data_IF_852834339495
#
_entry.id   IF_852834339495
#
_cell.length_a   1.000
_cell.length_b   1.000
_cell.length_c   1.000
_cell.angle_alpha   90.00
_cell.angle_beta   90.00
_cell.angle_gamma   90.00
#
_symmetry.space_group_name_H-M   'P 1'
#
loop_
_entity.id
_entity.type
_entity.pdbx_description
1 polymer ?
#
# COMPACT_ATOMS: atom_id res chain seq x y z
N UNK A 1 2.23 54.07 0.53
CA UNK A 1 1.35 52.84 0.50
C UNK A 1 1.65 52.53 -0.68
N UNK A 2 2.47 51.44 -0.85
CA UNK A 2 2.84 50.49 -2.21
C UNK A 2 1.77 49.41 -2.14
N UNK A 3 2.06 48.89 -3.50
CA UNK A 3 0.59 48.44 -3.61
C UNK A 3 1.11 46.74 -3.38
N UNK A 4 0.05 45.79 -3.04
CA UNK A 4 0.18 44.48 -2.99
C UNK A 4 0.61 43.71 -4.48
N UNK A 5 2.23 43.15 -4.74
CA UNK A 5 2.52 42.79 -5.92
C UNK A 5 2.25 41.12 -6.25
N UNK A 6 1.97 40.56 -6.70
CA UNK A 6 1.44 38.81 -7.20
C UNK A 6 2.75 38.49 -6.41
N UNK A 7 2.93 37.44 -5.60
CA UNK A 7 3.80 36.73 -5.60
C UNK A 7 3.20 35.36 -6.89
N UNK A 8 3.87 35.33 -8.08
CA UNK A 8 3.89 34.80 -8.67
C UNK A 8 4.78 33.09 -8.17
N UNK A 9 4.30 32.06 -7.87
CA UNK A 9 4.80 31.19 -7.58
C UNK A 9 5.33 30.27 -9.11
N UNK A 10 6.54 30.74 -9.07
CA UNK A 10 7.12 30.17 -9.86
C UNK A 10 7.11 28.43 -9.84
N UNK A 11 6.55 27.84 -10.65
CA UNK A 11 6.62 26.31 -10.41
C UNK A 11 8.14 25.72 -11.12
N UNK A 12 9.42 25.85 -9.88
CA UNK A 12 10.08 24.77 -10.04
C UNK A 12 9.46 23.70 -8.92
N UNK A 13 8.67 23.12 -9.70
CA UNK A 13 8.79 21.53 -9.12
C UNK A 13 9.89 21.03 -8.27
N UNK A 14 9.87 21.47 -6.72
CA UNK A 14 10.59 21.21 -6.33
C UNK A 14 10.27 19.37 -6.29
N UNK A 15 11.39 18.87 -6.94
CA UNK A 15 11.28 17.24 -7.72
C UNK A 15 11.91 15.96 -6.23
N UNK A 16 10.34 16.17 -5.41
CA UNK A 16 10.90 15.90 -4.04
C UNK A 16 10.80 13.81 -4.25
N UNK A 17 12.28 13.71 -4.25
CA UNK A 17 12.51 12.30 -4.45
C UNK A 17 11.92 11.22 -3.60
N UNK A 18 11.16 10.58 -3.97
CA UNK A 18 10.42 9.35 -2.83
C UNK A 18 10.75 7.95 -3.72
N UNK A 19 11.62 7.26 -2.93
CA UNK A 19 12.50 5.97 -3.07
C UNK A 19 11.35 5.08 -3.39
N UNK A 20 9.61 5.63 -2.85
CA UNK A 20 8.41 4.29 -2.68
C UNK A 20 7.94 4.89 -4.47
N UNK A 21 8.67 5.46 -5.36
CA UNK A 21 8.25 6.16 -6.82
C UNK A 21 9.05 5.78 -7.63
N UNK A 22 10.17 5.24 -7.36
CA UNK A 22 11.10 4.93 -8.05
C UNK A 22 10.56 4.26 -9.48
N UNK A 23 11.94 4.23 -10.50
CA UNK A 23 10.99 3.14 -11.26
C UNK A 23 11.24 1.24 -11.01
N UNK A 24 12.85 1.19 -10.31
CA UNK A 24 13.41 0.35 -10.53
C UNK A 24 12.98 0.01 -8.64
N UNK A 25 11.79 0.20 -7.95
CA UNK A 25 11.39 0.01 -6.45
C UNK A 25 11.17 -0.93 -6.24
N UNK A 26 11.24 -1.86 -7.56
CA UNK A 26 10.75 -3.05 -6.92
C UNK A 26 11.58 -4.44 -7.04
N UNK A 27 12.94 -4.09 -7.81
CA UNK A 27 14.37 -5.03 -7.26
C UNK A 27 15.08 -4.43 -5.57
N UNK A 28 14.58 -2.68 -5.38
CA UNK A 28 15.05 -2.29 -4.37
C UNK A 28 14.64 -3.18 -3.26
N UNK A 29 13.51 -3.32 -3.33
CA UNK A 29 12.45 -3.16 -1.99
C UNK A 29 12.77 -4.15 -0.98
N UNK A 30 13.20 -5.27 -1.67
CA UNK A 30 14.17 -6.87 -0.76
C UNK A 30 14.89 -5.96 -0.01
N UNK A 31 16.19 -5.49 -0.47
CA UNK A 31 17.09 -4.57 0.12
C UNK A 31 16.42 -3.69 1.43
N UNK A 32 15.71 -3.04 0.84
CA UNK A 32 15.21 -1.86 2.10
C UNK A 32 14.04 -2.13 2.99
N UNK A 33 13.33 -3.36 2.46
CA UNK A 33 13.06 -4.67 3.88
C UNK A 33 13.80 -5.14 4.70
N UNK A 34 14.59 -5.74 3.87
CA UNK A 34 15.96 -6.08 5.36
C UNK A 34 16.42 -5.60 6.17
N UNK A 35 17.01 -4.24 5.60
CA UNK A 35 17.24 -3.04 6.44
C UNK A 35 16.31 -2.48 6.94
N UNK A 36 15.28 -2.67 7.25
CA UNK A 36 13.95 -2.18 7.91
C UNK A 36 13.89 -3.15 8.88
N UNK A 37 14.42 -4.42 8.40
CA UNK A 37 13.97 -5.37 9.69
C UNK A 37 15.41 -5.59 10.39
N UNK A 38 16.51 -4.94 10.08
CA UNK A 38 17.50 -4.90 10.99
C UNK A 38 17.34 -3.97 11.52
N UNK A 39 17.00 -2.38 11.37
CA UNK A 39 16.45 -1.55 12.45
C UNK A 39 15.57 -1.81 13.23
N UNK A 40 14.25 -2.91 13.19
CA UNK A 40 13.51 -2.81 13.83
C UNK A 40 13.95 -4.02 14.71
N UNK A 41 15.06 -4.75 14.44
CA UNK A 41 15.62 -5.90 15.15
C UNK A 41 16.44 -5.12 16.31
N UNK A 42 17.52 -3.94 15.73
CA UNK A 42 18.34 -3.15 16.14
C UNK A 42 17.52 -2.29 17.52
N UNK A 43 16.02 -2.36 17.75
CA UNK A 43 15.24 -1.65 18.13
C UNK A 43 15.13 -2.16 19.41
N UNK A 44 15.20 -3.62 19.87
CA UNK A 44 14.99 -4.14 20.94
C UNK A 44 16.12 -4.42 21.54
N UNK A 45 15.93 -4.10 23.31
CA UNK A 45 17.30 -4.38 24.14
C UNK A 45 17.70 -5.95 24.00
N UNK A 46 17.16 -6.75 23.85
CA UNK A 46 17.35 -7.98 23.61
C UNK A 46 16.77 -9.31 22.63
N UNK A 47 17.63 -9.43 22.48
CA UNK A 47 16.67 -10.87 20.87
C UNK A 47 15.24 -11.22 21.33
N UNK A 48 14.28 -10.93 20.38
CA UNK A 48 13.36 -11.24 20.59
C UNK A 48 12.91 -12.48 19.57
N UNK A 49 11.25 -12.69 20.20
CA UNK A 49 10.53 -13.92 19.00
C UNK A 49 10.40 -13.09 17.35
N UNK A 50 10.82 -14.30 16.62
CA UNK A 50 11.08 -13.31 15.30
C UNK A 50 9.50 -12.88 14.69
N UNK A 51 8.49 -13.04 14.83
CA UNK A 51 7.03 -12.84 14.70
C UNK A 51 7.14 -11.67 15.42
N UNK A 52 7.63 -11.25 17.23
CA UNK A 52 7.51 -9.59 17.73
C UNK A 52 8.22 -8.64 16.38
N UNK A 53 9.91 -9.08 15.65
CA UNK A 53 10.73 -8.72 14.83
C UNK A 53 9.50 -8.31 13.74
N UNK A 54 9.62 -9.18 12.59
CA UNK A 54 8.31 -9.40 11.71
C UNK A 54 7.62 -7.86 11.80
N UNK A 55 6.38 -8.10 12.98
CA UNK A 55 5.50 -7.62 13.63
C UNK A 55 6.31 -5.84 13.53
N UNK A 56 7.10 -5.40 14.51
CA UNK A 56 7.96 -4.40 14.33
C UNK A 56 8.29 -3.43 12.94
N UNK A 57 8.55 -4.86 12.08
CA UNK A 57 8.97 -4.26 10.46
C UNK A 57 8.05 -3.70 10.15
N UNK A 58 7.04 -4.50 9.97
CA UNK A 58 5.69 -4.14 9.23
C UNK A 58 5.49 -3.02 10.28
N UNK A 59 5.63 -2.36 11.38
CA UNK A 59 5.17 -1.40 11.39
C UNK A 59 6.07 -0.06 11.31
N UNK A 60 7.69 -0.25 11.29
CA UNK A 60 8.33 0.26 10.61
C UNK A 60 8.32 0.86 8.94
N UNK A 61 7.71 -0.01 8.34
CA UNK A 61 8.16 -0.13 6.67
C UNK A 61 6.38 1.05 6.79
N UNK A 62 5.58 0.77 7.45
CA UNK A 62 4.13 1.41 7.29
C UNK A 62 4.64 3.16 7.91
N UNK A 63 5.74 2.60 8.75
CA UNK A 63 5.77 4.28 9.38
C UNK A 63 6.96 5.15 8.27
N UNK A 64 7.48 4.65 7.52
CA UNK A 64 8.70 4.97 6.60
C UNK A 64 7.68 5.14 5.37
N UNK A 65 7.09 4.87 4.81
CA UNK A 65 6.28 4.82 4.18
C UNK A 65 5.39 6.17 4.01
N UNK A 66 4.84 6.19 4.98
CA UNK A 66 3.88 7.17 5.47
C UNK A 66 3.82 8.17 5.49
N UNK A 67 5.01 8.89 6.33
CA UNK A 67 5.68 9.81 6.68
C UNK A 67 6.06 10.36 5.40
N UNK A 68 6.90 9.69 4.73
CA UNK A 68 7.74 9.80 3.42
C UNK A 68 6.32 10.28 2.84
N UNK A 69 5.44 9.93 2.47
CA UNK A 69 4.57 10.26 1.75
C UNK A 69 3.62 11.32 1.68
N UNK A 70 3.39 11.82 3.33
CA UNK A 70 3.12 13.08 4.16
C UNK A 70 4.06 14.02 3.44
N UNK A 71 5.13 14.03 3.45
CA UNK A 71 5.87 15.47 3.34
C UNK A 71 5.98 15.68 2.15
N UNK A 72 6.05 14.72 1.25
CA UNK A 72 5.89 14.77 -0.64
C UNK A 72 4.69 15.31 -0.78
N UNK A 73 3.70 15.00 -0.12
CA UNK A 73 2.34 15.70 -0.39
C UNK A 73 2.81 16.95 -0.08
N UNK A 74 2.68 17.57 1.01
CA UNK A 74 2.82 18.69 1.93
C UNK A 74 4.17 19.83 1.82
N UNK A 75 4.87 19.46 0.63
CA UNK A 75 6.14 20.14 -0.11
C UNK A 75 6.54 20.94 1.02
N UNK A 76 7.03 20.94 2.28
CA UNK A 76 7.43 21.80 3.00
C UNK A 76 7.27 20.92 4.46
N UNK A 77 7.27 21.54 5.65
CA UNK A 77 7.19 21.45 7.04
C UNK A 77 7.22 23.03 7.98
N UNK A 78 5.78 22.28 8.73
CA UNK A 78 5.69 23.32 9.84
C UNK A 78 6.38 23.53 11.28
N UNK A 79 6.11 24.19 12.13
CA UNK A 79 7.02 24.24 13.16
C UNK A 79 7.35 23.20 13.98
N UNK A 80 5.54 22.36 14.07
CA UNK A 80 5.20 21.56 15.26
C UNK A 80 5.56 20.13 15.00
N UNK A 81 6.02 20.13 13.70
CA UNK A 81 6.51 18.56 13.13
C UNK A 81 7.98 18.83 12.91
N UNK A 82 8.63 19.51 13.49
CA UNK A 82 10.05 18.99 13.36
C UNK A 82 10.65 18.05 14.06
N UNK A 83 10.30 17.71 14.99
CA UNK A 83 10.64 16.37 15.38
C UNK A 83 10.54 15.01 15.12
N UNK A 84 9.20 15.20 14.44
CA UNK A 84 8.79 13.93 13.06
C UNK A 84 9.86 13.62 12.22
N UNK A 85 9.91 15.05 11.71
CA UNK A 85 10.57 14.69 10.28
C UNK A 85 12.44 14.80 10.94
N UNK A 86 12.42 15.06 11.64
CA UNK A 86 13.77 14.83 12.38
C UNK A 86 14.27 12.71 12.91
N UNK A 87 13.14 12.41 12.81
CA UNK A 87 13.10 11.39 13.00
C UNK A 87 12.79 9.80 12.29
N UNK A 88 12.10 10.61 10.83
CA UNK A 88 12.48 10.66 9.65
C UNK A 88 13.47 10.05 9.24
N UNK A 89 14.22 11.48 8.93
CA UNK A 89 15.07 11.43 8.36
C UNK A 89 16.49 10.72 9.39
N UNK A 90 16.26 10.92 10.45
CA UNK A 90 17.14 9.33 11.53
C UNK A 90 17.25 8.33 10.75
N UNK A 91 15.61 8.05 10.49
CA UNK A 91 15.52 6.23 10.25
C UNK A 91 15.88 5.89 8.54
N UNK A 92 16.07 7.16 7.91
CA UNK A 92 16.60 6.85 6.40
C UNK A 92 17.99 6.95 6.63
N UNK A 93 18.71 7.57 7.46
CA UNK A 93 20.17 7.73 7.78
C UNK A 93 20.45 6.17 8.50
N UNK A 94 19.81 5.44 9.35
CA UNK A 94 19.60 3.95 9.83
C UNK A 94 19.96 3.40 9.55
N UNK A 95 19.04 3.14 7.83
CA UNK A 95 18.81 2.08 7.08
C UNK A 95 20.04 2.27 5.86
N UNK A 96 20.30 3.51 5.62
CA UNK A 96 21.29 3.50 4.69
C UNK A 96 22.64 3.09 5.48
N UNK A 97 23.19 3.04 6.71
CA UNK A 97 23.97 2.78 7.44
C UNK A 97 23.95 1.21 7.62
N UNK A 98 23.05 0.47 7.76
CA UNK A 98 22.34 -0.89 7.28
C UNK A 98 23.00 -1.23 6.04
N UNK A 99 22.24 -0.42 4.96
CA UNK A 99 22.51 -1.54 3.61
C UNK A 99 24.14 -1.00 3.78
N UNK A 100 25.14 -0.37 3.50
CA UNK A 100 26.19 0.38 3.35
C UNK A 100 27.09 -0.76 4.47
N UNK A 101 26.48 -1.75 5.15
CA UNK A 101 27.75 -2.60 5.54
C UNK A 101 27.68 -4.45 5.10
N UNK A 102 27.07 -4.25 3.27
CA UNK A 102 26.92 -5.20 3.26
C UNK A 102 28.30 -5.42 2.00
N UNK A 103 28.43 -6.25 2.35
CA UNK A 103 30.07 -7.13 1.89
C UNK A 103 30.31 -6.67 0.62
N UNK A 104 30.00 -7.22 -1.00
CA UNK A 104 29.30 -6.99 -2.20
C UNK A 104 28.54 -5.86 -2.43
N UNK A 105 28.93 -4.84 -3.54
CA UNK A 105 28.36 -4.14 -4.40
C UNK A 105 27.69 -4.52 -5.33
N UNK A 106 26.47 -4.43 -5.17
CA UNK A 106 25.63 -4.86 -6.65
C UNK A 106 25.20 -3.51 -7.31
N UNK A 107 24.72 -4.06 -8.81
CA UNK A 107 23.96 -2.74 -8.53
C UNK A 107 22.67 -2.28 -8.14
N UNK A 108 21.83 -3.05 -7.91
CA UNK A 108 20.64 -2.98 -6.69
C UNK A 108 20.59 -2.28 -5.56
N UNK A 109 22.12 -2.56 -4.75
CA UNK A 109 22.52 -2.03 -3.92
C UNK A 109 23.29 -0.43 -3.77
N UNK A 110 23.43 -0.04 -5.25
CA UNK A 110 23.81 0.88 -5.60
C UNK A 110 22.80 2.01 -6.12
N UNK A 111 21.80 1.12 -6.56
CA UNK A 111 20.40 2.02 -7.25
C UNK A 111 19.33 2.18 -5.68
N UNK A 112 19.23 1.34 -4.66
CA UNK A 112 18.51 1.77 -3.68
C UNK A 112 19.69 2.48 -2.72
N UNK A 113 21.05 2.48 -2.04
CA UNK A 113 21.74 4.00 -1.27
C UNK A 113 21.22 4.80 -2.16
N UNK A 114 21.18 4.73 -3.46
CA UNK A 114 20.62 6.18 -4.51
C UNK A 114 19.23 6.49 -3.96
N UNK A 115 18.53 6.03 -4.29
CA UNK A 115 16.78 5.98 -3.63
C UNK A 115 16.82 6.59 -2.56
N UNK A 116 17.52 5.77 -1.82
CA UNK A 116 17.33 6.30 -0.06
C UNK A 116 17.69 7.51 0.14
N UNK A 117 19.04 7.92 -0.09
CA UNK A 117 19.28 8.65 -0.04
C UNK A 117 18.88 10.21 -0.67
N UNK A 118 18.54 10.09 -1.81
CA UNK A 118 17.83 11.03 -1.82
C UNK A 118 16.44 11.53 -1.15
N UNK A 119 15.65 10.72 -1.50
CA UNK A 119 14.80 10.74 -0.32
C UNK A 119 15.21 11.18 0.70
N UNK A 120 16.23 11.28 1.60
CA UNK A 120 16.88 11.64 2.84
C UNK A 120 16.99 13.06 2.59
N UNK A 121 17.59 13.31 1.39
CA UNK A 121 18.06 14.87 1.14
C UNK A 121 16.81 15.72 0.90
N UNK A 122 15.63 15.18 0.04
CA UNK A 122 14.41 15.55 -0.51
C UNK A 122 13.80 16.27 1.10
N UNK A 123 14.07 15.27 2.23
CA UNK A 123 13.00 15.73 3.50
C UNK A 123 14.01 16.74 4.32
N UNK A 124 15.19 16.72 4.14
CA UNK A 124 16.07 18.10 4.97
C UNK A 124 15.94 19.21 4.17
N UNK A 125 15.76 19.23 2.83
CA UNK A 125 15.62 20.27 1.81
C UNK A 125 14.00 20.88 1.83
N UNK A 126 13.39 20.10 2.63
CA UNK A 126 11.81 21.10 2.72
C UNK A 126 11.99 22.09 3.48
N UNK A 127 10.85 23.23 2.34
CA UNK A 127 10.85 25.05 3.22
C UNK A 127 10.19 24.72 4.28
N UNK A 128 10.50 25.66 5.01
CA UNK A 128 10.03 25.81 6.04
C UNK A 128 8.11 26.29 5.73
N UNK A 129 7.12 25.69 6.78
CA UNK A 129 6.07 26.48 6.14
C UNK A 129 5.33 27.22 7.77
N UNK A 130 4.32 28.23 7.35
CA UNK A 130 3.88 29.01 8.57
C UNK A 130 2.53 28.14 8.73
N UNK A 131 2.51 28.07 9.93
CA UNK A 131 1.07 27.70 10.62
C UNK A 131 1.30 26.62 11.83
N UNK A 132 0.54 25.74 12.12
CA UNK A 132 0.56 24.42 12.69
C UNK A 132 -0.18 23.30 11.49
N UNK A 133 0.60 22.35 11.60
CA UNK A 133 0.27 20.86 10.32
C UNK A 133 0.09 19.87 11.21
N UNK A 134 -0.77 19.11 10.62
CA UNK A 134 -0.98 17.78 11.71
C UNK A 134 0.11 16.93 11.54
N UNK A 135 0.13 16.57 13.08
CA UNK A 135 1.25 15.24 13.72
C UNK A 135 0.84 14.23 13.11
N UNK A 136 1.56 13.49 12.65
CA UNK A 136 1.52 11.96 12.87
C UNK A 136 0.42 11.30 14.03
N UNK A 137 -0.54 10.66 13.76
CA UNK A 137 -1.80 9.93 14.77
C UNK A 137 -2.02 8.32 13.96
N UNK A 138 -1.42 7.49 14.91
CA UNK A 138 -1.67 6.12 14.59
C UNK A 138 -3.28 5.70 15.05
N UNK A 139 -4.13 6.60 15.58
CA UNK A 139 -5.49 6.15 15.95
C UNK A 139 -5.94 6.80 14.76
N UNK A 140 -5.66 7.65 14.07
CA UNK A 140 -6.65 8.57 13.21
C UNK A 140 -5.99 8.91 11.82
N UNK A 141 -4.75 8.60 11.53
CA UNK A 141 -4.45 8.92 10.01
C UNK A 141 -5.07 7.78 9.06
N UNK A 142 -4.83 7.74 7.69
CA UNK A 142 -5.79 6.77 6.86
C UNK A 142 -4.44 6.61 5.83
N UNK A 143 -3.48 5.77 5.74
CA UNK A 143 -2.89 5.18 4.44
C UNK A 143 -3.29 5.78 2.88
N UNK A 144 -5.05 5.10 2.49
CA UNK A 144 -5.30 5.40 1.28
C UNK A 144 -5.32 7.22 1.40
N UNK A 145 -5.19 7.82 -0.07
CA UNK A 145 -5.12 9.27 -0.08
C UNK A 145 -6.81 9.96 0.03
N UNK A 146 -7.45 10.55 0.97
CA UNK A 146 -8.53 10.77 0.75
C UNK A 146 -9.19 11.27 -0.29
N UNK A 147 -10.54 10.84 -0.70
CA UNK A 147 -11.52 11.17 -1.69
C UNK A 147 -10.95 10.90 -3.27
N UNK A 148 -10.01 9.58 -3.16
CA UNK A 148 -9.44 9.01 -4.42
C UNK A 148 -10.32 8.05 -5.19
N UNK A 149 -9.58 7.43 -5.76
CA UNK A 149 -10.74 5.92 -6.05
C UNK A 149 -10.12 4.92 -4.94
N UNK A 150 -9.56 4.67 -4.79
CA UNK A 150 -9.21 3.30 -3.76
C UNK A 150 -9.39 3.74 -2.42
N UNK A 151 -9.52 5.38 -1.77
CA UNK A 151 -10.53 5.67 -0.71
C UNK A 151 -11.59 5.21 -1.45
N UNK A 152 -12.17 5.73 -1.74
CA UNK A 152 -14.03 5.55 -2.03
C UNK A 152 -14.08 3.98 -2.12
N UNK A 153 -13.56 3.16 -2.73
CA UNK A 153 -13.83 1.67 -3.20
C UNK A 153 -13.95 1.19 -1.73
N UNK A 154 -12.73 1.50 -0.35
CA UNK A 154 -12.40 1.06 0.56
C UNK A 154 -13.75 1.28 1.67
N UNK A 155 -13.97 2.96 1.36
CA UNK A 155 -15.14 3.40 2.41
C UNK A 155 -15.90 2.59 1.91
N UNK A 156 -16.82 2.24 0.38
CA UNK A 156 -18.09 1.42 0.41
C UNK A 156 -17.86 0.34 1.06
N UNK A 157 -16.51 -0.47 1.04
CA UNK A 157 -16.25 -1.59 1.54
C UNK A 157 -16.30 -1.61 3.40
N UNK A 158 -15.90 -0.86 3.42
CA UNK A 158 -15.57 -0.66 4.95
C UNK A 158 -16.99 0.11 5.87
N UNK A 159 -17.81 0.45 5.13
CA UNK A 159 -19.00 0.82 5.60
C UNK A 159 -19.79 0.13 6.51
N UNK A 160 -20.23 -1.19 6.44
CA UNK A 160 -20.39 -2.11 7.53
C UNK A 160 -19.69 -2.45 8.69
N UNK A 161 -18.22 -1.89 9.14
CA UNK A 161 -17.22 -2.57 9.65
C UNK A 161 -17.12 -0.60 10.50
N UNK A 162 -17.88 0.15 10.31
CA UNK A 162 -17.76 1.25 10.87
C UNK A 162 -18.48 1.54 12.44
N UNK A 163 -17.75 1.91 13.09
CA UNK A 163 -18.24 2.32 14.42
C UNK A 163 -19.83 3.61 14.53
N UNK A 164 -18.99 4.69 13.91
CA UNK A 164 -19.44 5.49 13.42
C UNK A 164 -19.95 5.55 11.84
N UNK A 165 -21.12 5.24 11.63
CA UNK A 165 -21.61 4.98 9.62
C UNK A 165 -21.31 5.79 8.67
N UNK A 166 -21.38 7.78 9.30
CA UNK A 166 -20.92 8.72 8.65
C UNK A 166 -19.45 9.26 9.20
N UNK A 167 -19.05 8.53 10.22
CA UNK A 167 -17.68 9.32 10.41
C UNK A 167 -16.99 8.62 8.85
N UNK A 168 -15.19 8.94 9.26
CA UNK A 168 -14.28 8.80 8.31
C UNK A 168 -13.50 7.32 8.82
N UNK A 169 -12.84 6.71 7.97
CA UNK A 169 -11.96 5.44 7.75
C UNK A 169 -10.66 5.55 8.57
N UNK A 170 -11.14 6.16 9.71
CA UNK A 170 -9.86 5.88 10.81
C UNK A 170 -9.62 5.26 11.74
N UNK A 171 -8.38 4.69 12.37
CA UNK A 171 -8.79 3.36 12.89
C UNK A 171 -9.43 2.87 14.49
N UNK A 172 -9.28 4.37 15.18
CA UNK A 172 -10.17 4.40 15.57
C UNK A 172 -12.17 4.08 15.70
N UNK A 173 -12.18 4.59 14.18
CA UNK A 173 -13.54 4.38 14.02
C UNK A 173 -13.95 3.03 12.88
N UNK A 174 -12.85 2.41 13.42
CA UNK A 174 -12.70 1.00 12.24
C UNK A 174 -12.82 0.08 13.03
N UNK A 175 -13.96 -1.51 13.26
CA UNK A 175 -13.82 -2.31 13.93
C UNK A 175 -12.43 -3.57 13.15
N UNK A 176 -12.54 -4.34 14.00
CA UNK A 176 -10.77 -5.07 13.98
C UNK A 176 -11.06 -5.78 12.84
N UNK A 177 -12.23 -6.42 12.09
CA UNK A 177 -12.60 -7.29 10.57
C UNK A 177 -12.50 -5.67 9.67
N UNK A 178 -13.27 -4.41 9.77
CA UNK A 178 -13.14 -4.11 8.95
C UNK A 178 -11.15 -3.11 9.01
N UNK A 179 -10.74 -3.25 9.78
CA UNK A 179 -9.23 -2.55 10.03
C UNK A 179 -7.90 -3.87 9.06
N UNK A 180 -8.60 -4.98 9.12
CA UNK A 180 -7.73 -6.15 8.55
C UNK A 180 -8.03 -5.65 6.76
N UNK A 181 -9.35 -5.39 6.61
CA UNK A 181 -10.23 -4.99 5.31
C UNK A 181 -9.63 -4.04 4.96
N UNK A 182 -9.37 -2.75 5.44
CA UNK A 182 -8.41 -1.36 5.03
C UNK A 182 -7.16 -1.93 5.43
N UNK A 183 -6.27 -2.30 5.47
CA UNK A 183 -4.73 -2.99 5.44
C UNK A 183 -4.69 -3.47 4.10
N UNK A 184 -5.62 -4.55 3.95
CA UNK A 184 -5.84 -5.45 2.82
C UNK A 184 -6.13 -4.81 1.48
N UNK A 185 -7.18 -3.47 1.52
CA UNK A 185 -7.07 -3.10 0.51
C UNK A 185 -5.88 -1.45 -0.07
N UNK A 186 -5.45 -1.23 1.30
CA UNK A 186 -4.28 -0.28 0.95
C UNK A 186 -3.01 -1.14 0.79
N UNK A 187 -2.68 -2.13 0.93
CA UNK A 187 -1.86 -3.17 0.18
C UNK A 187 -2.56 -3.74 -1.16
N UNK A 188 -3.38 -3.67 -1.80
CA UNK A 188 -3.38 -3.68 -2.74
C UNK A 188 -3.59 -2.72 -3.76
N UNK A 189 -3.78 -1.77 -2.96
CA UNK A 189 -3.70 -0.15 -3.76
C UNK A 189 -2.26 -0.07 -4.33
N UNK A 190 -1.38 -0.44 -3.44
CA UNK A 190 -0.31 0.30 -3.38
C UNK A 190 0.62 -0.64 -3.63
N UNK A 191 0.94 -2.34 -3.60
CA UNK A 191 1.77 -3.07 -3.42
C UNK A 191 2.23 -3.65 -5.38
N UNK A 192 3.04 -3.55 -5.33
CA UNK A 192 3.69 -4.12 -6.98
C UNK A 192 3.58 -5.60 -6.75
N UNK A 193 2.87 -5.87 -7.88
CA UNK A 193 2.31 -7.14 -8.27
C UNK A 193 3.07 -8.00 -8.92
N UNK A 194 3.83 -7.59 -9.75
CA UNK A 194 4.89 -8.30 -10.39
C UNK A 194 5.51 -8.77 -9.65
N UNK A 195 6.05 -8.37 -8.37
CA UNK A 195 7.11 -8.66 -7.16
C UNK A 195 6.03 -10.08 -6.04
N UNK A 196 4.80 -9.39 -6.08
CA UNK A 196 4.11 -10.82 -5.20
C UNK A 196 4.06 -11.96 -5.75
N UNK A 197 3.69 -11.74 -7.49
CA UNK A 197 3.10 -13.43 -8.18
C UNK A 197 4.27 -14.08 -8.69
N UNK A 198 5.51 -12.67 -8.53
CA UNK A 198 6.84 -13.60 -8.82
C UNK A 198 7.22 -14.83 -7.43
N UNK A 199 6.85 -14.49 -6.44
CA UNK A 199 7.23 -15.01 -5.22
C UNK A 199 6.12 -15.86 -5.31
N UNK A 200 5.03 -15.89 -5.39
CA UNK A 200 3.95 -16.98 -5.49
C UNK A 200 4.55 -18.06 -6.59
N UNK A 201 5.39 -17.57 -7.89
CA UNK A 201 5.83 -18.38 -8.81
C UNK A 201 7.19 -19.15 -8.24
N UNK A 202 8.19 -18.71 -7.87
CA UNK A 202 8.85 -18.94 -7.06
C UNK A 202 8.88 -20.28 -5.78
N UNK A 203 7.84 -19.86 -4.70
CA UNK A 203 7.44 -21.42 -3.88
C UNK A 203 6.81 -22.51 -4.27
N UNK A 204 6.11 -22.33 -5.55
CA UNK A 204 6.03 -23.05 -6.44
C UNK A 204 6.60 -24.33 -7.28
N UNK A 205 7.72 -23.05 -7.70
CA UNK A 205 8.68 -24.12 -8.24
C UNK A 205 9.86 -24.50 -7.43
N UNK A 206 9.75 -24.35 -6.22
CA UNK A 206 10.16 -24.66 -5.00
C UNK A 206 9.63 -26.20 -4.91
N UNK A 207 8.24 -26.28 -4.58
CA UNK A 207 7.29 -27.36 -4.33
C UNK A 207 7.26 -28.33 -5.28
N UNK A 208 7.40 -27.89 -6.62
CA UNK A 208 7.95 -28.79 -8.10
C UNK A 208 8.84 -29.62 -8.26
N UNK A 209 10.02 -28.99 -7.74
CA UNK A 209 11.47 -29.34 -7.51
C UNK A 209 11.91 -30.33 -6.68
N UNK A 210 11.35 -30.06 -5.61
CA UNK A 210 11.10 -31.10 -4.22
C UNK A 210 11.11 -32.57 -4.54
N UNK A 211 12.33 -33.30 -4.93
CA UNK A 211 12.52 -34.81 -4.36
C UNK A 211 11.80 -35.45 -3.63
N UNK A 212 11.05 -36.79 -3.98
CA UNK A 212 10.71 -37.46 -2.85
C UNK A 212 9.12 -37.54 -1.95
N UNK A 213 8.71 -36.01 -2.50
CA UNK A 213 7.17 -36.27 -1.99
C UNK A 213 6.31 -37.18 -2.60
N UNK A 214 5.48 -37.64 -2.07
CA UNK A 214 4.36 -38.47 -2.14
C UNK A 214 3.31 -37.83 -3.25
N UNK A 215 2.46 -37.78 -4.02
CA UNK A 215 1.51 -37.14 -5.02
C UNK A 215 0.42 -36.58 -4.12
N UNK A 216 0.00 -37.37 -3.05
CA UNK A 216 -0.94 -36.19 -1.80
C UNK A 216 0.15 -35.31 -1.29
N UNK A 217 1.40 -35.50 -0.84
CA UNK A 217 2.00 -34.22 -0.35
C UNK A 217 2.85 -33.34 -1.53
N UNK A 218 2.91 -33.91 -2.34
CA UNK A 218 2.83 -33.00 -3.64
C UNK A 218 1.95 -31.69 -3.79
N UNK A 219 0.41 -32.36 -4.01
CA UNK A 219 -0.49 -31.34 -3.84
C UNK A 219 -0.99 -30.57 -2.65
N UNK A 220 -0.84 -31.26 -1.83
CA UNK A 220 -1.42 -30.58 -0.55
C UNK A 220 -0.13 -29.19 -0.50
N UNK A 221 0.84 -29.50 -0.83
CA UNK A 221 2.14 -28.35 -0.61
C UNK A 221 1.77 -27.18 -1.49
N UNK A 222 1.43 -27.40 -3.01
CA UNK A 222 1.27 -27.07 -3.94
C UNK A 222 -0.15 -25.97 -3.65
N UNK A 223 -1.00 -27.03 -3.08
CA UNK A 223 -2.25 -26.46 -2.45
C UNK A 223 -1.94 -24.98 -1.55
N UNK A 224 -1.46 -25.46 -0.59
CA UNK A 224 -1.06 -24.34 0.52
C UNK A 224 -0.55 -23.03 0.12
N UNK A 225 0.51 -23.25 -0.88
CA UNK A 225 1.07 -22.09 -1.41
C UNK A 225 0.01 -21.50 -2.30
N UNK A 226 -0.78 -22.15 -3.30
CA UNK A 226 -1.56 -20.72 -3.92
C UNK A 226 -2.99 -20.17 -3.27
N UNK A 227 -3.18 -21.36 -2.03
CA UNK A 227 -4.02 -20.79 -0.83
C UNK A 227 -3.75 -19.37 -0.10
N UNK A 228 -2.47 -19.29 -0.04
CA UNK A 228 -1.51 -18.61 1.00
C UNK A 228 -1.58 -17.44 -0.35
N UNK A 229 -1.52 -17.73 -1.51
CA UNK A 229 -1.32 -16.47 -2.63
C UNK A 229 -2.77 -15.98 -3.31
N UNK A 230 -4.32 -16.37 -2.29
CA UNK A 230 -5.90 -16.73 -3.20
C UNK A 230 -5.84 -15.20 -2.92
N UNK A 231 -5.54 -14.19 -2.12
CA UNK A 231 -6.33 -12.67 -1.86
C UNK A 231 -5.75 -11.84 -3.01
N UNK A 232 -4.64 -12.91 -4.15
CA UNK A 232 -4.24 -11.72 -5.48
C UNK A 232 -5.48 -11.25 -6.52
N UNK A 233 -6.64 -11.67 -5.50
CA UNK A 233 -7.76 -11.83 -6.35
C UNK A 233 -8.76 -10.35 -6.09
N UNK A 234 -7.86 -9.83 -4.99
CA UNK A 234 -8.57 -8.45 -5.00
C UNK A 234 -7.85 -7.53 -5.85
N UNK A 235 -6.65 -7.24 -6.26
CA UNK A 235 -6.24 -6.72 -7.40
C UNK A 235 -6.72 -6.91 -8.65
N UNK A 236 -7.11 -7.47 -9.03
CA UNK A 236 -7.88 -8.16 -10.33
C UNK A 236 -9.23 -7.31 -10.16
N UNK A 237 -10.02 -7.57 -8.93
CA UNK A 237 -11.14 -7.21 -8.73
C UNK A 237 -10.88 -5.21 -8.82
N UNK A 238 -10.16 -4.94 -7.95
CA UNK A 238 -9.95 -3.88 -8.43
C UNK A 238 -9.37 -2.99 -9.55
N UNK A 239 -8.99 -4.16 -10.40
CA UNK A 239 -8.57 -3.36 -11.57
C UNK A 239 -10.04 -3.42 -12.46
N UNK A 240 -10.63 -4.04 -12.48
CA UNK A 240 -11.97 -4.41 -13.56
C UNK A 240 -13.27 -3.43 -12.97
N UNK A 241 -12.63 -2.97 -11.37
CA UNK A 241 -13.74 -2.01 -10.85
C UNK A 241 -13.36 -0.72 -11.76
N UNK A 242 -12.07 -0.32 -11.43
CA UNK A 242 -11.64 0.93 -12.21
C UNK A 242 -11.26 0.61 -13.87
N UNK A 243 -11.52 -0.64 -14.52
CA UNK A 243 -11.97 -0.07 -16.12
C UNK A 243 -13.48 0.43 -16.26
N UNK A 244 -14.07 -0.65 -15.70
CA UNK A 244 -15.75 -0.33 -15.53
C UNK A 244 -15.62 1.44 -15.32
N UNK A 245 -15.10 2.00 -13.82
CA UNK A 245 -15.11 3.20 -13.59
C UNK A 245 -14.68 4.43 -14.92
N UNK A 246 -13.53 3.56 -15.69
CA UNK A 246 -13.46 4.75 -16.89
C UNK A 246 -14.52 4.51 -18.38
N UNK A 247 -15.35 3.62 -18.16
CA UNK A 247 -16.08 3.40 -19.28
C UNK A 247 -17.29 4.45 -18.36
N UNK A 248 -17.38 4.56 -17.61
CA UNK A 248 -18.82 5.96 -16.93
C UNK A 248 -18.25 7.12 -17.26
N UNK A 249 -17.01 7.18 -17.04
CA UNK A 249 -16.32 8.34 -16.70
C UNK A 249 -16.41 8.95 -18.03
N UNK A 250 -17.04 9.97 -18.08
CA UNK A 250 -17.12 10.54 -19.62
C UNK A 250 -16.17 12.10 -19.11
N UNK A 251 -15.39 12.02 -20.38
CA UNK A 251 -14.46 13.36 -20.29
C UNK A 251 -15.03 14.74 -19.77
N UNK A 252 -16.43 14.99 -20.07
CA UNK A 252 -17.22 16.32 -19.75
C UNK A 252 -16.95 16.19 -18.03
N UNK A 253 -16.87 15.39 -17.46
CA UNK A 253 -16.21 15.35 -15.69
C UNK A 253 -14.91 15.34 -15.59
N UNK A 254 -14.19 15.06 -15.81
CA UNK A 254 -13.27 15.24 -16.08
C UNK A 254 -11.95 14.79 -17.33
N UNK A 255 -10.72 16.09 -17.71
CA UNK A 255 -9.99 15.79 -18.61
C UNK A 255 -8.95 14.38 -18.62
N UNK A 256 -8.25 14.35 -17.45
CA UNK A 256 -7.56 12.81 -17.35
C UNK A 256 -8.19 12.45 -15.58
N UNK A 257 -7.75 11.77 -15.50
CA UNK A 257 -8.09 10.66 -14.15
C UNK A 257 -7.11 9.63 -14.38
N UNK A 258 -6.29 10.14 -12.99
CA UNK A 258 -5.28 9.72 -12.03
C UNK A 258 -5.95 8.47 -11.17
N UNK A 259 -5.42 7.34 -11.21
CA UNK A 259 -6.52 6.95 -9.70
C UNK A 259 -5.99 6.96 -8.44
N UNK A 260 -5.04 7.37 -8.48
CA UNK A 260 -3.83 7.76 -6.91
C UNK A 260 -4.36 9.23 -6.75
N UNK A 261 -4.55 10.03 -7.30
CA UNK A 261 -4.40 11.56 -6.84
C UNK A 261 -5.37 12.35 -7.23
N UNK A 262 -6.13 11.83 -8.31
CA UNK A 262 -7.68 12.42 -8.34
C UNK A 262 -8.76 12.46 -7.55
N UNK A 263 -9.05 13.79 -6.90
CA UNK A 263 -9.71 13.34 -6.19
C UNK A 263 -11.76 13.62 -6.46
N UNK A 264 -12.09 12.56 -6.11
CA UNK A 264 -13.84 12.05 -6.76
C UNK A 264 -14.78 12.99 -6.28
N UNK A 265 -14.57 13.29 -5.10
CA UNK A 265 -15.67 13.99 -4.35
C UNK A 265 -16.34 15.61 -5.13
N UNK A 266 -15.72 16.13 -5.87
CA UNK A 266 -16.47 16.75 -7.12
C UNK A 266 -16.63 16.58 -8.22
N UNK A 267 -16.18 15.17 -8.90
CA UNK A 267 -16.84 14.58 -9.64
C UNK A 267 -18.28 13.96 -9.57
N UNK A 268 -18.34 13.31 -8.12
CA UNK A 268 -19.67 12.79 -7.68
C UNK A 268 -20.66 13.01 -7.18
N UNK A 269 -20.35 14.50 -6.91
CA UNK A 269 -21.14 15.79 -6.55
C UNK A 269 -21.67 16.30 -7.89
N UNK A 270 -20.94 16.71 -8.84
CA UNK A 270 -22.31 17.04 -10.23
C UNK A 270 -22.37 15.89 -10.63
N UNK A 271 -22.08 14.72 -10.87
CA UNK A 271 -22.67 13.64 -11.30
C UNK A 271 -23.31 12.59 -10.79
N UNK A 272 -24.19 12.51 -10.08
CA UNK A 272 -24.67 12.06 -8.90
C UNK A 272 -25.20 10.29 -9.58
N UNK A 273 -25.17 9.85 -11.00
CA UNK A 273 -25.84 8.89 -11.55
C UNK A 273 -24.26 8.16 -11.75
N UNK A 274 -23.00 8.91 -12.09
CA UNK A 274 -22.13 8.17 -11.87
C UNK A 274 -21.44 7.50 -10.59
N UNK A 275 -22.07 8.11 -9.55
CA UNK A 275 -21.98 7.87 -8.00
C UNK A 275 -22.70 6.06 -8.02
N UNK A 276 -23.86 6.55 -8.55
CA UNK A 276 -24.87 5.15 -8.12
C UNK A 276 -24.55 3.78 -9.01
N UNK A 277 -23.83 4.04 -10.29
CA UNK A 277 -23.52 3.32 -11.47
C UNK A 277 -21.79 2.77 -10.67
N UNK A 278 -20.71 3.29 -10.45
CA UNK A 278 -19.68 3.48 -9.29
C UNK A 278 -19.71 2.14 -8.05
N UNK A 279 -20.72 2.99 -7.06
CA UNK A 279 -21.32 2.03 -6.37
C UNK A 279 -21.97 0.29 -6.35
N UNK A 280 -22.80 0.60 -7.95
CA UNK A 280 -23.36 -0.78 -8.42
C UNK A 280 -22.08 -1.63 -9.06
N UNK A 281 -21.26 -1.23 -9.34
CA UNK A 281 -19.96 -1.69 -10.01
C UNK A 281 -18.95 -2.25 -8.98
N UNK A 282 -19.08 -1.93 -8.16
CA UNK A 282 -18.03 -1.97 -6.75
C UNK A 282 -19.04 -3.38 -5.77
N UNK A 283 -20.38 -2.84 -6.06
CA UNK A 283 -21.10 -4.00 -5.07
C UNK A 283 -21.06 -5.54 -5.95
N UNK A 284 -20.97 -5.42 -7.25
CA UNK A 284 -21.16 -6.81 -8.19
C UNK A 284 -19.95 -7.25 -8.27
N UNK A 285 -18.50 -6.44 -8.45
CA UNK A 285 -17.15 -7.14 -8.55
C UNK A 285 -16.75 -7.32 -7.54
N UNK A 286 -17.42 -6.82 -6.05
CA UNK A 286 -16.74 -7.46 -4.62
C UNK A 286 -17.49 -8.21 -4.48
N UNK A 287 -18.95 -8.95 -4.33
CA UNK A 287 -19.56 -9.97 -4.30
C UNK A 287 -20.43 -9.36 -3.34
N UNK A 288 -20.73 -8.32 -3.43
CA UNK A 288 -21.26 -7.44 -1.89
C UNK A 288 -22.68 -7.79 -1.52
N UNK A 289 -22.55 -8.70 -0.16
CA UNK A 289 -24.02 -9.12 0.07
C UNK A 289 -25.40 -8.20 0.40
N UNK A 290 -26.21 -8.54 1.18
CA UNK A 290 -26.81 -7.56 1.78
C UNK A 290 -26.78 -6.86 3.13
N UNK A 291 -25.78 -7.46 3.71
CA UNK A 291 -24.85 -7.21 4.45
C UNK A 291 -24.05 -6.19 4.57
N UNK A 292 -23.68 -5.86 3.49
CA UNK A 292 -22.75 -5.25 2.81
C UNK A 292 -21.25 -5.42 2.78
N UNK A 293 -21.30 -6.60 3.12
CA UNK A 293 -20.13 -7.69 2.98
C UNK A 293 -19.37 -8.39 2.11
N UNK A 294 -18.45 -7.81 1.93
CA UNK A 294 -17.83 -8.41 0.43
C UNK A 294 -17.62 -9.82 0.35
N UNK A 295 -17.48 -10.81 -0.89
CA UNK A 295 -17.42 -11.94 -0.56
C UNK A 295 -16.43 -12.54 -1.90
N UNK A 296 -15.05 -11.87 -1.90
CA UNK A 296 -14.16 -11.82 -3.19
C UNK A 296 -13.50 -12.95 -2.97
N UNK A 297 -13.42 -13.43 -1.92
CA UNK A 297 -12.82 -14.54 -1.36
C UNK A 297 -13.00 -16.24 -1.95
N UNK A 298 -14.06 -16.19 -1.49
CA UNK A 298 -14.80 -17.55 -1.31
C UNK A 298 -15.06 -18.28 -2.84
N UNK A 299 -15.50 -17.83 -3.80
CA UNK A 299 -15.48 -18.51 -5.09
C UNK A 299 -13.83 -18.58 -5.32
N UNK A 300 -12.56 -17.91 -5.05
CA UNK A 300 -11.57 -18.00 -5.61
C UNK A 300 -10.39 -19.20 -4.63
N UNK A 301 -10.91 -19.57 -3.31
CA UNK A 301 -10.52 -20.48 -2.19
C UNK A 301 -11.03 -21.83 -2.35
N UNK A 302 -12.45 -22.05 -2.81
CA UNK A 302 -13.41 -23.03 -3.30
C UNK A 302 -12.81 -23.67 -4.99
N UNK A 303 -12.57 -22.37 -5.63
CA UNK A 303 -12.04 -22.81 -6.84
C UNK A 303 -10.19 -23.87 -6.70
N UNK A 304 -9.54 -23.09 -5.88
CA UNK A 304 -8.26 -23.31 -5.40
C UNK A 304 -8.33 -25.18 -4.73
N UNK A 305 -9.53 -24.98 -3.77
CA UNK A 305 -9.56 -26.58 -3.32
C UNK A 305 -10.33 -27.68 -4.23
N UNK A 306 -11.26 -27.31 -4.93
CA UNK A 306 -11.25 -28.18 -5.82
C UNK A 306 -10.53 -28.31 -6.83
N UNK A 307 -9.55 -27.72 -7.76
CA UNK A 307 -8.29 -28.05 -8.80
C UNK A 307 -7.92 -29.19 -7.63
N UNK A 308 -7.24 -29.04 -6.19
CA UNK A 308 -6.68 -29.78 -5.79
C UNK A 308 -6.88 -31.26 -4.93
N UNK A 309 -7.85 -31.05 -4.75
CA UNK A 309 -9.15 -32.29 -4.86
C UNK A 309 -9.16 -33.24 -6.11
N UNK A 310 -9.25 -32.57 -6.84
CA UNK A 310 -9.15 -33.20 -8.27
C UNK A 310 -8.05 -33.84 -8.59
N UNK A 311 -6.67 -33.07 -8.64
CA UNK A 311 -5.86 -33.56 -8.48
C UNK A 311 -5.24 -35.20 -7.59
N UNK A 312 -5.71 -34.91 -6.38
CA UNK A 312 -5.94 -36.03 -5.59
C UNK A 312 -6.20 -37.13 -6.07
N UNK A 313 -8.08 -36.88 -6.20
CA UNK A 313 -8.62 -37.65 -6.97
C UNK A 313 -8.28 -38.41 -7.99
N UNK A 314 -7.38 -38.08 -8.61
CA UNK A 314 -7.53 -38.83 -10.29
C UNK A 314 -5.95 -39.07 -10.77
N UNK A 315 -4.82 -38.22 -9.96
CA UNK A 315 -4.03 -38.41 -10.45
C UNK A 315 -2.40 -38.56 -9.04
N UNK A 316 -3.61 -39.58 -8.08
CA UNK A 316 -2.01 -40.28 -6.47
C UNK A 316 -1.49 -41.62 -7.55
#
# INVERSE_FOLDING_TARGET
MRKLGEFRLNNQESDFQNVFEFPDFVEMRPVLRDAVRSAARESFERPELPVKVERATTALEEQLERETRKYERQMGVYPNQTTELNALVRLYTHILQIISRATDITPELEDIIYAVNQTRLSLIQLPKLVGVGELYREDRDQELIPDTFYDYVTTYLVKPYLIDPSGQIVPANVQKAGRQLVVKMTTYAYRDWDAYLTHEYDEQHIVKNRRGLTNDAYYQQLEAVELKYADKVYSKVLADVYQAFKRILIPAYTKQFEIMTTPLSPILRKAPQVKQQLDQIIRQAFHVDAAGVEHVMDNQIQAIKNKYQFYRENFT
#
